data_IF_498978579159
#
_entry.id   IF_498978579159
#
_cell.length_a   1.000
_cell.length_b   1.000
_cell.length_c   1.000
_cell.angle_alpha   90.00
_cell.angle_beta   90.00
_cell.angle_gamma   90.00
#
_symmetry.space_group_name_H-M   'P 1'
#
loop_
_entity.id
_entity.type
_entity.pdbx_description
1 polymer ?
#
# COMPACT_ATOMS: atom_id res chain seq x y z
N UNK A 1 49.29 -11.82 15.48
CA UNK A 1 48.51 -12.60 17.11
C UNK A 1 47.06 -12.38 17.15
N UNK A 2 46.22 -12.86 16.55
CA UNK A 2 45.48 -13.77 16.74
C UNK A 2 44.84 -13.78 17.87
N UNK A 3 43.59 -13.35 18.91
CA UNK A 3 42.77 -14.11 19.52
C UNK A 3 41.49 -13.97 19.22
N UNK A 4 40.63 -14.76 19.63
CA UNK A 4 39.25 -15.74 19.30
C UNK A 4 38.42 -15.50 19.96
N UNK A 5 37.53 -15.42 19.69
CA UNK A 5 35.81 -15.44 20.76
C UNK A 5 34.67 -14.44 20.78
N UNK A 6 33.67 -14.19 20.45
CA UNK A 6 32.37 -15.61 20.57
C UNK A 6 31.59 -15.28 21.46
N UNK A 7 30.66 -14.66 21.80
CA UNK A 7 29.66 -14.69 22.29
C UNK A 7 27.64 -15.08 22.11
N UNK A 8 27.44 -15.94 21.86
CA UNK A 8 26.11 -16.41 21.75
C UNK A 8 25.36 -16.18 22.98
N UNK A 9 24.20 -15.42 23.01
CA UNK A 9 23.31 -15.60 23.96
C UNK A 9 21.66 -15.49 23.41
N UNK A 10 21.63 -17.05 22.54
CA UNK A 10 20.67 -17.83 23.22
C UNK A 10 19.25 -17.80 23.83
N UNK A 11 17.99 -17.98 22.77
CA UNK A 11 16.79 -18.08 22.70
C UNK A 11 15.96 -18.60 24.13
N UNK A 12 15.04 -17.76 24.61
CA UNK A 12 13.93 -18.86 25.26
C UNK A 12 12.43 -17.86 24.81
N UNK A 13 12.04 -19.55 24.06
CA UNK A 13 10.35 -19.25 23.75
C UNK A 13 10.16 -19.82 25.12
N UNK A 14 8.44 -18.94 25.65
CA UNK A 14 7.62 -19.37 26.77
C UNK A 14 6.67 -19.97 26.16
N UNK A 15 6.47 -20.78 25.65
CA UNK A 15 4.87 -21.71 25.30
C UNK A 15 4.37 -21.87 26.79
N UNK A 16 3.46 -20.86 27.47
CA UNK A 16 2.34 -21.29 28.40
C UNK A 16 1.20 -21.98 28.46
N UNK A 17 1.38 -23.64 28.25
CA UNK A 17 0.02 -24.68 28.00
C UNK A 17 -0.53 -24.33 29.27
N UNK A 18 -1.80 -24.02 29.25
CA UNK A 18 -2.64 -24.11 30.22
C UNK A 18 -3.11 -25.99 30.57
N UNK A 19 -2.34 -25.76 31.80
CA UNK A 19 -3.27 -27.42 32.59
C UNK A 19 -4.09 -27.71 32.93
N UNK A 20 -5.35 -28.33 32.59
CA UNK A 20 -6.70 -29.05 33.27
C UNK A 20 -6.64 -30.45 33.50
N UNK A 21 -6.49 -30.94 34.65
CA UNK A 21 -6.47 -32.58 35.10
C UNK A 21 -6.61 -33.84 34.75
N UNK A 22 -6.18 -34.26 35.65
CA UNK A 22 -6.05 -36.02 36.21
C UNK A 22 -5.25 -36.69 34.78
N UNK A 23 -4.99 -37.64 35.33
CA UNK A 23 -4.24 -39.07 34.87
C UNK A 23 -2.73 -39.41 34.82
N UNK A 24 -2.70 -40.69 35.27
CA UNK A 24 -1.54 -41.39 35.45
C UNK A 24 -1.05 -42.13 34.42
N UNK A 25 0.27 -42.59 34.59
CA UNK A 25 1.48 -43.21 33.99
C UNK A 25 1.59 -43.90 32.19
N UNK A 26 2.48 -43.69 32.02
CA UNK A 26 3.42 -44.59 30.78
C UNK A 26 2.51 -45.49 29.58
N UNK A 27 2.85 -45.88 28.72
CA UNK A 27 3.38 -46.84 27.96
C UNK A 27 2.89 -46.28 25.93
N UNK A 28 4.62 -47.06 25.47
CA UNK A 28 4.76 -47.10 23.80
C UNK A 28 3.70 -47.52 23.46
N UNK A 29 4.34 -46.92 22.03
CA UNK A 29 3.36 -47.44 20.63
C UNK A 29 1.66 -47.58 19.78
N UNK A 30 2.18 -47.56 18.13
CA UNK A 30 1.58 -47.27 17.46
C UNK A 30 0.54 -48.52 16.89
N UNK A 31 -0.43 -48.31 16.38
CA UNK A 31 -1.29 -49.09 15.23
C UNK A 31 -2.36 -48.81 15.41
N UNK A 32 -2.83 -48.16 13.94
CA UNK A 32 -3.83 -48.87 12.43
C UNK A 32 -5.22 -48.52 13.06
N UNK A 33 -6.06 -48.61 11.40
CA UNK A 33 -7.67 -48.52 11.70
C UNK A 33 -8.36 -47.12 11.68
N UNK A 34 -8.95 -46.60 10.81
CA UNK A 34 -9.94 -46.72 9.47
C UNK A 34 -11.06 -46.17 9.72
N UNK A 35 -11.69 -45.77 8.93
CA UNK A 35 -13.39 -45.93 8.47
C UNK A 35 -13.74 -44.56 8.75
N UNK A 36 -14.71 -43.90 8.63
CA UNK A 36 -15.13 -43.99 7.18
C UNK A 36 -15.90 -42.65 7.34
N UNK A 37 -16.77 -41.79 6.02
CA UNK A 37 -18.47 -41.23 5.40
C UNK A 37 -19.03 -40.49 6.43
N UNK A 38 -19.42 -39.17 6.17
CA UNK A 38 -19.98 -38.77 5.08
C UNK A 38 -20.30 -37.24 5.63
N UNK A 39 -20.95 -36.65 5.34
CA UNK A 39 -21.04 -35.83 3.21
C UNK A 39 -22.29 -34.99 3.64
N UNK A 40 -22.03 -33.94 2.35
CA UNK A 40 -23.08 -32.40 1.65
C UNK A 40 -22.17 -31.27 2.42
N UNK A 41 -21.68 -30.77 1.85
CA UNK A 41 -22.10 -29.76 0.01
C UNK A 41 -23.13 -28.68 0.77
N UNK A 42 -23.21 -27.59 0.74
CA UNK A 42 -23.39 -26.96 -0.62
C UNK A 42 -22.36 -25.88 -1.04
N UNK A 43 -21.44 -25.54 -1.93
CA UNK A 43 -21.89 -24.49 -2.70
C UNK A 43 -22.73 -23.33 -2.41
N UNK A 44 -21.70 -22.23 -2.75
CA UNK A 44 -22.62 -20.52 -3.43
C UNK A 44 -21.52 -19.57 -4.36
N UNK A 45 -22.08 -20.25 -5.54
CA UNK A 45 -22.01 -19.62 -6.72
C UNK A 45 -22.37 -17.76 -6.37
N UNK A 46 -22.01 -17.07 -6.74
CA UNK A 46 -23.08 -15.83 -7.07
C UNK A 46 -22.06 -15.13 -8.57
N UNK A 47 -23.17 -15.45 -9.33
CA UNK A 47 -22.95 -14.87 -10.85
C UNK A 47 -24.21 -13.41 -10.83
N UNK A 48 -24.17 -12.55 -11.10
CA UNK A 48 -25.21 -11.65 -11.81
C UNK A 48 -24.28 -10.82 -12.50
N UNK A 49 -24.18 -10.81 -13.78
CA UNK A 49 -25.40 -10.03 -15.34
C UNK A 49 -25.69 -8.18 -14.64
N UNK A 50 -24.31 -7.58 -15.79
CA UNK A 50 -24.69 -7.08 -17.43
C UNK A 50 -26.07 -5.90 -16.51
N UNK A 51 -26.00 -4.48 -16.42
CA UNK A 51 -27.31 -3.72 -16.83
C UNK A 51 -26.28 -2.81 -17.96
N UNK A 52 -26.31 -2.51 -19.11
CA UNK A 52 -26.48 -1.56 -20.29
C UNK A 52 -27.24 -0.22 -19.51
N UNK A 53 -26.40 0.92 -20.28
CA UNK A 53 -27.25 2.06 -20.56
C UNK A 53 -26.26 2.95 -21.38
N UNK A 54 -26.58 3.20 -22.70
CA UNK A 54 -26.16 3.79 -23.67
C UNK A 54 -26.44 5.16 -23.81
N UNK A 55 -26.01 5.92 -24.47
CA UNK A 55 -26.17 7.74 -24.69
C UNK A 55 -26.12 9.06 -23.99
N UNK A 56 -25.56 9.68 -24.44
CA UNK A 56 -25.55 10.82 -25.10
C UNK A 56 -24.32 11.66 -24.65
N UNK A 57 -23.11 12.30 -25.70
CA UNK A 57 -22.49 13.14 -26.14
C UNK A 57 -22.83 14.53 -25.28
N UNK A 58 -21.52 15.16 -24.54
CA UNK A 58 -21.33 16.16 -24.96
C UNK A 58 -20.01 16.26 -24.76
N UNK A 59 -19.43 16.82 -26.22
CA UNK A 59 -17.99 17.18 -26.16
C UNK A 59 -17.57 18.44 -25.71
N UNK A 60 -17.04 18.43 -24.25
CA UNK A 60 -16.87 19.62 -23.86
C UNK A 60 -14.76 19.53 -23.92
N UNK A 61 -14.22 19.83 -25.18
CA UNK A 61 -12.86 20.30 -25.13
C UNK A 61 -12.62 20.78 -23.85
N UNK A 62 -11.74 20.63 -23.06
CA UNK A 62 -11.29 21.02 -22.10
C UNK A 62 -9.55 20.69 -21.90
N UNK A 63 -8.81 21.09 -23.32
CA UNK A 63 -7.54 21.26 -22.88
C UNK A 63 -7.10 22.58 -22.62
N UNK A 64 -7.49 23.35 -21.30
CA UNK A 64 -7.50 24.27 -20.48
C UNK A 64 -6.97 23.49 -18.70
N UNK A 65 -6.03 23.37 -18.64
CA UNK A 65 -5.10 23.19 -17.71
C UNK A 65 -3.50 22.80 -17.64
N UNK A 66 -2.51 23.50 -16.57
CA UNK A 66 -2.68 24.50 -15.86
C UNK A 66 -1.12 24.82 -16.44
N UNK A 67 -0.60 26.03 -16.36
CA UNK A 67 0.92 26.33 -15.81
C UNK A 67 1.56 26.17 -14.99
N UNK A 68 1.08 25.69 -13.87
CA UNK A 68 1.05 25.68 -12.34
C UNK A 68 1.12 24.35 -11.83
N UNK A 69 0.83 23.01 -12.81
CA UNK A 69 0.82 22.14 -12.47
C UNK A 69 1.97 21.34 -12.10
N UNK A 70 2.49 20.80 -10.99
CA UNK A 70 3.76 20.04 -10.77
C UNK A 70 3.99 18.76 -11.15
N UNK A 71 2.51 18.01 -11.13
CA UNK A 71 2.79 16.69 -11.51
C UNK A 71 3.05 15.80 -12.93
N UNK A 72 4.39 15.41 -13.06
CA UNK A 72 4.51 15.03 -14.67
C UNK A 72 3.47 13.30 -15.04
N UNK A 73 2.50 12.99 -15.24
CA UNK A 73 1.47 12.38 -15.77
C UNK A 73 1.91 11.54 -16.15
N UNK A 74 2.78 11.95 -17.93
CA UNK A 74 3.34 11.76 -18.75
C UNK A 74 4.24 10.30 -18.64
N UNK A 75 4.78 10.63 -17.26
CA UNK A 75 6.02 9.99 -16.98
C UNK A 75 5.85 9.20 -15.68
N UNK A 76 4.82 9.21 -15.13
CA UNK A 76 4.23 8.28 -14.41
C UNK A 76 3.77 6.12 -14.64
N UNK A 77 4.88 5.79 -13.32
CA UNK A 77 4.88 3.93 -13.48
C UNK A 77 3.87 3.58 -12.49
N UNK A 78 3.89 2.40 -13.09
CA UNK A 78 2.79 1.57 -12.77
C UNK A 78 2.74 1.23 -11.13
N UNK A 79 1.85 1.07 -9.76
CA UNK A 79 1.56 1.18 -8.76
C UNK A 79 1.44 2.20 -7.99
N UNK A 80 1.97 2.30 -6.59
CA UNK A 80 1.81 3.27 -5.79
C UNK A 80 2.67 2.79 -4.09
N UNK A 81 3.77 4.23 -3.82
CA UNK A 81 4.33 4.17 -2.36
C UNK A 81 3.48 3.67 -1.58
N UNK A 82 3.67 2.65 -0.72
CA UNK A 82 2.88 2.61 0.73
C UNK A 82 3.72 3.16 2.12
N UNK A 83 2.86 2.81 3.11
CA UNK A 83 3.37 3.62 4.16
C UNK A 83 4.56 2.91 4.80
N UNK A 84 5.49 2.13 4.04
CA UNK A 84 6.77 1.41 4.54
C UNK A 84 7.69 2.03 3.75
N UNK A 85 7.69 2.93 2.49
CA UNK A 85 8.16 3.39 1.70
C UNK A 85 8.19 2.04 0.40
N UNK A 86 7.60 1.03 0.10
CA UNK A 86 7.95 -0.14 -0.50
C UNK A 86 7.00 0.78 -2.05
N UNK A 87 7.26 0.24 -3.03
CA UNK A 87 6.81 0.51 -4.24
C UNK A 87 6.05 -0.79 -4.52
N UNK A 88 4.40 -0.95 -4.48
CA UNK A 88 3.84 -2.06 -4.73
C UNK A 88 3.24 -1.73 -6.23
N UNK A 89 3.57 -2.86 -7.22
CA UNK A 89 2.57 -2.68 -8.16
C UNK A 89 1.74 -2.71 -7.95
N UNK A 90 0.18 -1.99 -8.64
CA UNK A 90 -1.09 -1.79 -8.74
C UNK A 90 -1.92 -1.33 -10.52
N UNK A 91 -2.64 -2.30 -10.95
CA UNK A 91 -3.09 -1.89 -12.39
C UNK A 91 -4.06 -0.78 -12.11
N UNK A 92 -3.98 -0.27 -10.68
CA UNK A 92 -5.25 0.73 -10.64
C UNK A 92 -4.40 2.03 -10.07
N UNK A 93 -3.23 1.76 -9.83
CA UNK A 93 -2.20 3.17 -9.38
C UNK A 93 -1.38 3.32 -10.40
N UNK A 94 -1.28 5.22 -10.33
CA UNK A 94 0.45 5.18 -10.57
C UNK A 94 1.27 6.29 -10.15
N UNK A 95 2.07 5.97 -10.22
CA UNK A 95 3.11 6.79 -9.42
C UNK A 95 4.02 8.05 -10.36
N UNK A 96 4.06 9.53 -9.65
CA UNK A 96 4.36 10.32 -10.53
C UNK A 96 6.13 9.78 -10.11
N UNK A 97 7.01 10.57 -10.90
CA UNK A 97 8.35 11.06 -10.78
C UNK A 97 8.95 11.57 -9.66
N UNK A 98 10.15 11.91 -9.08
CA UNK A 98 10.11 12.95 -8.21
C UNK A 98 10.02 14.52 -8.39
N UNK A 99 8.97 14.83 -7.35
CA UNK A 99 9.12 16.26 -7.72
C UNK A 99 9.86 17.29 -6.68
N UNK A 100 10.81 18.06 -6.66
CA UNK A 100 10.96 18.49 -5.92
C UNK A 100 9.86 19.63 -5.22
N UNK A 101 10.63 19.62 -3.50
CA UNK A 101 9.13 20.29 -2.37
C UNK A 101 10.25 21.11 -1.94
N UNK A 102 10.02 22.01 -1.11
CA UNK A 102 10.42 22.87 -0.37
C UNK A 102 8.85 22.79 0.83
N UNK A 103 9.57 22.22 2.27
CA UNK A 103 8.65 22.25 3.15
C UNK A 103 8.47 23.66 3.68
N UNK A 104 8.70 25.04 3.67
CA UNK A 104 8.30 26.21 4.24
C UNK A 104 7.11 27.07 3.19
N UNK A 105 7.06 25.84 1.80
CA UNK A 105 6.15 26.44 1.06
C UNK A 105 4.87 25.40 1.23
N UNK A 106 3.59 26.09 0.51
CA UNK A 106 2.35 25.72 0.61
C UNK A 106 1.79 24.90 -0.84
N UNK A 107 1.30 23.82 -0.71
CA UNK A 107 1.43 22.74 -1.75
C UNK A 107 -0.17 22.82 -1.90
N UNK A 108 -1.49 22.59 -2.82
CA UNK A 108 -2.28 22.16 -2.82
C UNK A 108 -2.66 20.98 -3.78
N UNK A 109 -3.08 19.91 -3.19
CA UNK A 109 -3.80 18.99 -4.24
C UNK A 109 -5.28 19.14 -4.39
N UNK A 110 -5.60 18.67 -5.36
CA UNK A 110 -7.08 19.07 -5.88
C UNK A 110 -7.73 17.49 -5.65
N UNK A 111 -7.72 16.72 -5.73
CA UNK A 111 -8.46 15.40 -5.66
C UNK A 111 -7.14 14.20 -5.05
N UNK A 112 -7.87 13.31 -4.33
CA UNK A 112 -6.81 12.43 -3.08
C UNK A 112 -6.52 11.44 -3.83
N UNK A 113 -5.03 11.61 -3.36
CA UNK A 113 -3.89 10.73 -3.56
C UNK A 113 -3.10 10.56 -2.28
N UNK A 114 -2.00 9.61 -2.44
CA UNK A 114 -0.97 9.25 -1.39
C UNK A 114 0.30 10.10 -2.17
N UNK A 115 0.91 11.18 -0.95
CA UNK A 115 1.82 11.66 -1.16
C UNK A 115 2.97 11.02 -0.37
N UNK A 116 3.57 10.82 -1.10
CA UNK A 116 5.21 9.84 -0.51
C UNK A 116 6.68 11.17 -0.44
N UNK A 117 7.19 11.02 1.18
CA UNK A 117 7.90 12.23 1.07
C UNK A 117 9.36 11.45 0.74
N UNK A 118 10.44 12.36 0.81
CA UNK A 118 11.87 11.81 0.55
C UNK A 118 12.67 12.43 0.86
N UNK A 119 13.79 12.61 1.64
CA UNK A 119 15.04 13.39 1.80
C UNK A 119 16.43 12.68 1.07
N UNK A 120 17.28 13.16 0.28
CA UNK A 120 18.48 13.06 -0.29
C UNK A 120 17.68 11.44 -0.82
N UNK A 121 16.84 11.45 -1.51
CA UNK A 121 16.18 10.33 -1.94
C UNK A 121 16.21 8.51 -0.44
N UNK A 122 16.27 9.33 0.56
CA UNK A 122 15.38 8.76 1.61
C UNK A 122 14.68 8.61 1.73
N UNK A 123 13.51 7.57 2.06
CA UNK A 123 12.06 7.30 2.65
C UNK A 123 11.90 8.24 3.64
N UNK A 124 10.75 9.05 3.76
CA UNK A 124 10.10 9.64 5.27
C UNK A 124 9.20 8.73 6.00
N UNK A 125 8.42 9.00 4.79
CA UNK A 125 6.90 9.02 5.19
C UNK A 125 5.77 8.71 4.18
N UNK A 126 4.61 7.79 4.01
CA UNK A 126 3.72 8.22 3.13
C UNK A 126 2.38 8.96 3.25
N UNK A 127 1.69 9.72 3.07
CA UNK A 127 0.35 10.13 3.98
C UNK A 127 -0.50 10.35 2.97
N UNK A 128 -1.69 10.16 3.12
CA UNK A 128 -3.01 9.85 2.53
C UNK A 128 -3.33 11.09 2.12
N UNK A 129 -3.56 12.14 1.15
CA UNK A 129 -4.33 13.35 0.91
C UNK A 129 -5.67 13.23 0.54
N UNK A 130 -6.98 13.92 0.74
CA UNK A 130 -8.13 13.63 0.74
C UNK A 130 -8.40 14.65 -0.80
N UNK A 131 -8.08 15.82 -0.70
CA UNK A 131 -7.86 16.98 -1.43
C UNK A 131 -7.49 18.31 -0.12
N UNK A 132 -7.35 19.69 -1.08
CA UNK A 132 -6.61 20.66 -0.01
C UNK A 132 -4.93 21.20 0.04
N UNK A 133 -4.86 21.60 1.03
CA UNK A 133 -2.98 21.29 1.63
C UNK A 133 -3.16 20.13 2.02
N UNK A 134 -1.66 19.77 1.53
CA UNK A 134 -0.63 18.90 1.74
C UNK A 134 0.11 19.03 2.80
N UNK A 135 0.53 17.77 3.37
CA UNK A 135 0.98 17.96 4.81
C UNK A 135 2.79 18.05 5.15
N UNK A 136 3.04 19.19 5.30
CA UNK A 136 4.39 19.69 5.72
C UNK A 136 5.66 18.97 6.45
N UNK A 137 6.66 18.09 5.68
CA UNK A 137 7.17 17.39 6.56
C UNK A 137 8.65 18.25 6.10
N UNK A 138 9.09 18.54 7.67
CA UNK A 138 10.28 19.22 7.39
C UNK A 138 11.59 19.14 6.75
N UNK A 139 11.70 17.86 6.52
CA UNK A 139 13.40 17.20 6.02
C UNK A 139 12.98 16.96 4.66
N UNK A 140 11.62 16.95 4.75
CA UNK A 140 11.33 16.16 2.97
C UNK A 140 12.17 17.66 2.10
N UNK A 141 12.76 17.05 0.97
CA UNK A 141 13.46 17.89 -0.24
C UNK A 141 12.36 17.39 -1.82
N UNK A 142 11.79 16.27 -1.66
CA UNK A 142 11.06 15.41 -2.84
C UNK A 142 10.12 15.14 -2.02
N UNK A 143 8.80 15.10 -3.45
CA UNK A 143 8.04 14.15 -3.34
C UNK A 143 7.43 13.09 -4.00
N UNK A 144 6.93 11.90 -4.04
CA UNK A 144 6.40 11.36 -5.47
C UNK A 144 4.65 10.99 -4.76
N UNK A 145 3.78 11.32 -5.76
CA UNK A 145 2.26 11.43 -5.66
C UNK A 145 1.96 9.67 -6.38
N UNK A 146 1.43 9.02 -5.49
CA UNK A 146 0.84 7.73 -6.17
C UNK A 146 -0.81 8.25 -6.11
N UNK A 147 -1.28 7.75 -7.47
CA UNK A 147 -2.82 8.34 -7.77
C UNK A 147 -3.86 7.25 -8.72
N UNK A 148 -5.21 7.17 -8.27
CA UNK A 148 -5.70 6.02 -9.19
C UNK A 148 -5.74 6.68 -10.40
N UNK A 149 -5.72 5.80 -11.24
CA UNK A 149 -5.50 5.57 -12.74
C UNK A 149 -7.15 6.75 -13.41
N UNK A 150 -8.12 6.88 -12.94
CA UNK A 150 -9.47 7.16 -13.18
C UNK A 150 -8.89 8.96 -12.87
N UNK A 151 -8.27 9.51 -12.33
CA UNK A 151 -7.64 10.40 -12.11
C UNK A 151 -6.69 11.41 -13.27
N UNK A 152 -5.90 10.47 -13.74
CA UNK A 152 -5.11 11.11 -14.76
C UNK A 152 -5.34 12.55 -15.43
N UNK A 153 -6.11 12.88 -15.84
CA UNK A 153 -6.81 14.02 -16.91
C UNK A 153 -7.19 15.30 -15.62
N UNK A 154 -7.11 15.05 -14.57
CA UNK A 154 -8.28 15.31 -13.33
C UNK A 154 -7.04 16.11 -12.43
N UNK A 155 -5.77 15.01 -11.82
CA UNK A 155 -5.14 15.34 -11.04
C UNK A 155 -4.14 16.56 -10.66
N UNK A 156 -3.98 17.05 -10.06
CA UNK A 156 -3.37 18.48 -10.25
C UNK A 156 -2.48 18.95 -8.54
N UNK A 157 -1.04 19.04 -8.44
CA UNK A 157 -0.89 19.41 -7.41
C UNK A 157 0.06 20.84 -7.53
N UNK A 158 -0.51 22.25 -6.90
CA UNK A 158 0.18 23.18 -7.50
C UNK A 158 0.76 24.15 -5.98
N UNK A 159 1.73 24.78 -6.17
CA UNK A 159 2.33 25.69 -5.38
C UNK A 159 1.56 27.07 -5.19
N UNK A 160 1.34 27.34 -4.00
CA UNK A 160 0.78 28.51 -3.52
C UNK A 160 1.61 29.80 -3.06
#
# INVERSE_FOLDING_TARGET
MKIKSFVLFSSALLFLTACSDSGEESTDSASDGANTEETSAETSESKSEENSSTSDSEEVDASESSSDNLLDIENSEGGWINFSGESKGSPDYKVTPEIEYDPASEYELNIGAYISYFSNGEFLETVQSSSGPIEQVEDADTIRVSYHNSFEDKISLTKK
#
